data_IF_800620646572
#
_entry.id   IF_800620646572
#
_cell.length_a   1.000
_cell.length_b   1.000
_cell.length_c   1.000
_cell.angle_alpha   90.00
_cell.angle_beta   90.00
_cell.angle_gamma   90.00
#
_symmetry.space_group_name_H-M   'P 1'
#
loop_
_entity.id
_entity.type
_entity.pdbx_description
1 polymer ?
#
# COMPACT_ATOMS: atom_id res chain seq x y z
N UNK A 1 -22.79 15.54 -15.81
CA UNK A 1 -21.72 15.47 -17.33
C UNK A 1 -21.00 14.02 -16.97
N UNK A 2 -20.38 13.73 -18.19
CA UNK A 2 -19.66 12.11 -17.81
C UNK A 2 -18.12 12.89 -18.42
N UNK A 3 -17.36 12.65 -17.36
CA UNK A 3 -15.53 13.13 -17.78
C UNK A 3 -14.90 11.80 -17.65
N UNK A 4 -14.20 11.75 -18.87
CA UNK A 4 -12.63 10.52 -18.80
C UNK A 4 -11.76 11.63 -18.11
N UNK A 5 -11.12 10.92 -17.03
CA UNK A 5 -9.71 11.59 -16.69
C UNK A 5 -8.72 11.76 -17.20
N UNK A 6 -7.76 12.85 -17.52
CA UNK A 6 -6.98 13.04 -18.37
C UNK A 6 -5.34 12.51 -17.83
N UNK A 7 -5.52 12.16 -16.65
CA UNK A 7 -4.34 11.19 -15.77
C UNK A 7 -5.21 9.53 -16.13
N UNK A 8 -3.54 9.08 -16.67
CA UNK A 8 -3.92 7.95 -16.61
C UNK A 8 -3.61 7.00 -15.70
N UNK A 9 -4.59 5.61 -15.64
CA UNK A 9 -3.84 4.11 -14.39
C UNK A 9 -2.59 3.90 -15.07
N UNK A 10 -1.94 3.27 -14.21
CA UNK A 10 -0.91 2.69 -14.33
C UNK A 10 -1.01 0.61 -14.13
N UNK A 11 -0.60 0.18 -15.25
CA UNK A 11 -0.14 -0.92 -14.97
C UNK A 11 0.88 -1.53 -13.85
N UNK A 12 0.71 -2.63 -12.93
CA UNK A 12 1.86 -2.77 -12.03
C UNK A 12 3.04 -3.56 -12.55
N UNK A 13 3.82 -2.45 -13.61
CA UNK A 13 4.79 -4.01 -13.98
C UNK A 13 6.14 -4.10 -12.85
N UNK A 14 6.24 -3.31 -12.03
CA UNK A 14 7.39 -3.73 -11.29
C UNK A 14 7.11 -5.23 -10.31
N UNK A 15 5.57 -5.06 -9.82
CA UNK A 15 4.53 -6.77 -9.13
C UNK A 15 4.85 -7.19 -10.05
N UNK A 16 4.75 -7.39 -11.62
CA UNK A 16 4.34 -8.49 -12.99
C UNK A 16 6.06 -8.93 -12.35
N UNK A 17 7.08 -8.40 -12.42
CA UNK A 17 8.38 -8.99 -12.28
C UNK A 17 8.39 -9.26 -10.74
N UNK A 18 8.13 -8.88 -9.76
CA UNK A 18 8.49 -9.67 -8.46
C UNK A 18 7.39 -11.30 -8.29
N UNK A 19 6.30 -10.70 -8.74
CA UNK A 19 5.57 -12.46 -8.59
C UNK A 19 6.10 -13.24 -9.47
N UNK A 20 6.88 -12.93 -10.88
CA UNK A 20 7.25 -13.63 -11.74
C UNK A 20 8.59 -14.41 -11.11
N UNK A 21 9.15 -13.53 -10.27
CA UNK A 21 10.77 -14.06 -9.75
C UNK A 21 10.08 -14.70 -8.47
N UNK A 22 9.02 -14.94 -7.48
CA UNK A 22 8.72 -15.91 -6.34
C UNK A 22 8.11 -16.80 -6.78
N UNK A 23 7.26 -17.12 -8.45
CA UNK A 23 6.96 -18.33 -8.77
C UNK A 23 8.27 -19.08 -9.44
N UNK A 24 9.21 -18.30 -10.18
CA UNK A 24 10.16 -19.02 -10.74
C UNK A 24 11.46 -19.62 -10.06
N UNK A 25 11.63 -18.64 -8.55
CA UNK A 25 12.30 -19.22 -7.31
C UNK A 25 11.81 -20.42 -6.90
N UNK A 26 10.00 -20.35 -6.80
CA UNK A 26 9.92 -21.72 -6.36
C UNK A 26 10.02 -22.99 -7.00
N UNK A 27 9.89 -23.02 -8.00
CA UNK A 27 10.21 -23.95 -9.79
C UNK A 27 11.72 -24.32 -9.55
N UNK A 28 13.09 -23.07 -9.23
CA UNK A 28 13.88 -23.57 -9.12
C UNK A 28 14.05 -24.49 -8.15
N UNK A 29 13.74 -24.49 -6.86
CA UNK A 29 13.83 -24.92 -5.41
C UNK A 29 13.06 -26.48 -5.73
N UNK A 30 12.12 -26.27 -6.19
CA UNK A 30 11.44 -27.77 -6.65
C UNK A 30 12.31 -28.78 -7.60
N UNK A 31 13.18 -27.86 -8.85
CA UNK A 31 14.02 -28.83 -9.23
C UNK A 31 15.65 -28.58 -9.15
N UNK A 32 15.80 -28.20 -8.01
CA UNK A 32 17.00 -28.49 -7.03
C UNK A 32 16.64 -30.04 -6.88
N UNK A 33 15.56 -30.21 -5.85
CA UNK A 33 15.10 -31.63 -5.20
C UNK A 33 14.91 -32.33 -6.30
N UNK A 34 14.44 -32.20 -7.68
CA UNK A 34 14.71 -33.09 -8.68
C UNK A 34 15.85 -33.86 -8.62
N UNK A 35 17.00 -32.62 -9.17
CA UNK A 35 18.51 -33.04 -9.59
C UNK A 35 18.81 -34.13 -8.53
N UNK A 36 18.79 -33.72 -7.43
CA UNK A 36 19.60 -34.74 -6.59
C UNK A 36 18.84 -36.26 -6.76
N UNK A 37 17.97 -36.64 -6.87
CA UNK A 37 17.56 -37.76 -7.40
C UNK A 37 18.24 -38.25 -8.67
N UNK A 38 18.83 -37.20 -9.64
CA UNK A 38 19.35 -37.99 -10.96
C UNK A 38 20.05 -39.11 -10.87
N UNK A 39 21.13 -39.09 -9.77
CA UNK A 39 22.21 -40.42 -9.64
C UNK A 39 20.89 -41.60 -9.48
N UNK A 40 19.79 -41.38 -8.24
CA UNK A 40 19.31 -42.78 -8.19
C UNK A 40 18.26 -43.09 -9.88
N UNK A 41 18.04 -42.29 -10.78
CA UNK A 41 16.73 -42.12 -12.14
C UNK A 41 17.91 -43.04 -13.20
N UNK A 42 19.59 -42.71 -12.78
CA UNK A 42 20.44 -43.49 -13.74
C UNK A 42 20.61 -44.71 -13.65
N UNK A 43 20.83 -44.95 -12.31
CA UNK A 43 20.75 -46.13 -11.52
C UNK A 43 19.85 -46.96 -12.46
N UNK A 44 18.70 -46.67 -11.46
CA UNK A 44 16.88 -47.43 -12.42
C UNK A 44 17.03 -47.70 -13.51
N UNK A 45 17.44 -46.77 -14.77
CA UNK A 45 17.56 -46.80 -15.96
C UNK A 45 18.72 -47.84 -16.44
N UNK A 46 19.83 -48.03 -15.75
CA UNK A 46 20.65 -48.98 -15.93
C UNK A 46 20.38 -50.17 -15.50
N UNK A 47 19.53 -50.39 -14.52
CA UNK A 47 19.70 -51.71 -14.36
C UNK A 47 18.67 -52.52 -14.52
N UNK A 48 17.71 -51.22 -15.10
CA UNK A 48 16.04 -51.95 -15.40
C UNK A 48 16.14 -52.31 -16.64
N UNK A 49 16.60 -51.80 -17.98
CA UNK A 49 17.34 -52.32 -19.04
C UNK A 49 18.12 -53.89 -19.23
N UNK A 50 18.09 -54.33 -17.77
CA UNK A 50 18.51 -55.72 -18.68
C UNK A 50 17.16 -56.56 -18.67
N UNK A 51 17.58 -57.78 -19.21
CA UNK A 51 16.78 -58.78 -19.61
C UNK A 51 16.30 -59.19 -18.39
N UNK A 52 14.34 -59.05 -17.83
CA UNK A 52 13.97 -59.58 -17.00
C UNK A 52 13.40 -58.88 -15.91
N UNK A 53 13.34 -57.62 -16.01
CA UNK A 53 12.85 -56.65 -15.02
C UNK A 53 11.57 -56.25 -14.80
N UNK A 54 10.74 -57.27 -13.94
CA UNK A 54 9.09 -57.72 -13.41
C UNK A 54 9.01 -56.18 -12.29
N UNK A 55 9.41 -55.54 -11.80
CA UNK A 55 9.25 -54.85 -10.92
C UNK A 55 9.66 -53.17 -11.42
N UNK A 56 9.44 -52.31 -12.44
CA UNK A 56 10.45 -51.18 -13.23
C UNK A 56 9.31 -50.63 -13.03
N UNK A 57 7.73 -50.96 -12.77
CA UNK A 57 6.85 -49.83 -12.82
C UNK A 57 6.41 -49.44 -11.06
N UNK A 58 6.83 -50.43 -10.15
CA UNK A 58 7.34 -50.20 -8.59
C UNK A 58 7.90 -49.54 -8.20
N UNK A 59 9.25 -49.44 -8.51
CA UNK A 59 10.63 -48.50 -8.35
C UNK A 59 10.54 -47.44 -9.30
N UNK A 60 9.73 -46.93 -10.20
CA UNK A 60 9.81 -45.76 -10.83
C UNK A 60 8.64 -45.00 -10.41
N UNK A 61 7.48 -45.40 -9.11
CA UNK A 61 6.42 -45.41 -8.54
C UNK A 61 7.20 -44.63 -7.67
N UNK A 62 7.82 -45.51 -6.95
CA UNK A 62 8.39 -44.88 -5.10
C UNK A 62 9.37 -44.24 -5.38
N UNK A 63 10.09 -44.23 -6.21
CA UNK A 63 11.19 -43.20 -6.77
C UNK A 63 10.13 -41.61 -6.86
N UNK A 64 9.49 -41.66 -8.10
CA UNK A 64 8.49 -40.37 -8.51
C UNK A 64 7.62 -39.90 -6.89
N UNK A 65 7.74 -40.64 -6.19
CA UNK A 65 6.66 -40.26 -4.98
C UNK A 65 7.50 -39.99 -3.69
N UNK A 66 8.87 -40.34 -3.72
CA UNK A 66 9.98 -39.83 -2.97
C UNK A 66 10.14 -38.50 -3.51
N UNK A 67 10.51 -38.06 -4.52
CA UNK A 67 10.99 -36.74 -5.72
C UNK A 67 9.81 -35.91 -4.64
N UNK A 68 8.45 -35.84 -5.30
CA UNK A 68 7.34 -35.16 -4.80
C UNK A 68 7.25 -35.01 -3.11
N UNK A 69 7.76 -36.11 -2.61
CA UNK A 69 8.00 -35.65 -0.87
C UNK A 69 9.01 -34.60 -0.55
N UNK A 70 10.15 -34.71 -1.15
CA UNK A 70 10.94 -33.86 -0.94
C UNK A 70 11.02 -32.31 -1.75
N UNK A 71 10.26 -32.27 -2.84
CA UNK A 71 9.66 -30.79 -3.31
C UNK A 71 9.22 -30.18 -2.22
N UNK A 72 9.35 -28.85 -2.35
CA UNK A 72 8.71 -27.71 -1.64
C UNK A 72 7.12 -28.20 -1.53
N UNK A 73 6.23 -28.10 -1.15
CA UNK A 73 4.47 -27.66 -1.47
C UNK A 73 4.18 -26.31 -1.66
N UNK A 74 3.60 -26.37 -2.65
CA UNK A 74 2.89 -24.95 -3.28
C UNK A 74 2.10 -24.05 -2.25
N UNK A 75 1.74 -24.95 -1.04
CA UNK A 75 1.34 -24.37 0.36
C UNK A 75 2.71 -22.64 1.15
N UNK A 76 3.65 -23.66 0.66
CA UNK A 76 4.75 -22.31 0.82
C UNK A 76 5.08 -21.03 0.54
N UNK A 77 4.12 -20.78 -0.14
CA UNK A 77 3.83 -19.78 -0.95
C UNK A 77 2.71 -19.18 -1.00
N UNK A 78 1.96 -19.44 0.21
CA UNK A 78 0.16 -18.96 0.58
C UNK A 78 0.52 -17.54 1.00
N UNK A 79 1.52 -17.47 2.28
CA UNK A 79 1.48 -16.25 3.02
C UNK A 79 2.12 -15.40 2.08
N UNK A 80 3.29 -15.21 1.28
CA UNK A 80 3.32 -14.82 0.31
C UNK A 80 2.94 -13.80 -0.49
N UNK A 81 1.76 -15.10 -1.37
CA UNK A 81 0.55 -14.35 -2.13
C UNK A 81 -0.78 -14.05 -1.64
N UNK A 82 -0.72 -13.49 -0.18
CA UNK A 82 -1.72 -13.01 0.58
C UNK A 82 -1.64 -11.90 0.83
N UNK A 83 0.68 -11.52 1.17
CA UNK A 83 0.63 -10.11 1.38
C UNK A 83 0.63 -9.31 -0.33
N UNK A 84 1.41 -10.14 -1.06
CA UNK A 84 1.50 -9.71 -2.81
C UNK A 84 -0.15 -9.39 -3.04
N UNK A 85 -1.54 -10.18 -2.52
CA UNK A 85 -2.51 -9.35 -3.08
C UNK A 85 -2.99 -8.21 -2.05
N UNK A 86 -2.57 -8.13 -1.00
CA UNK A 86 -2.32 -6.63 -0.53
C UNK A 86 -2.26 -5.48 -0.90
N UNK A 87 -0.51 -5.64 -1.38
CA UNK A 87 0.41 -4.96 -2.14
C UNK A 87 -0.36 -4.37 -3.40
N UNK A 88 -1.12 -5.20 -4.01
CA UNK A 88 -1.98 -5.35 -5.52
C UNK A 88 -3.16 -3.87 -5.38
N UNK A 89 -4.17 -4.42 -4.12
CA UNK A 89 -4.59 -3.88 -3.70
C UNK A 89 -4.27 -2.33 -3.41
N UNK A 90 -3.44 -2.16 -2.35
CA UNK A 90 -2.67 -0.87 -1.90
C UNK A 90 -2.71 -0.06 -3.71
N UNK A 91 -2.07 -0.58 -4.15
CA UNK A 91 -1.09 -0.02 -5.62
C UNK A 91 -2.57 0.44 -6.30
N UNK A 92 -2.97 -0.39 -6.84
CA UNK A 92 -4.83 0.04 -7.39
C UNK A 92 -5.83 0.94 -7.07
N UNK A 93 -5.84 1.12 -5.60
CA UNK A 93 -6.98 1.86 -4.94
C UNK A 93 -6.04 3.36 -4.76
N UNK A 94 -4.60 2.84 -4.54
CA UNK A 94 -3.74 4.61 -4.18
C UNK A 94 -3.68 5.31 -6.01
N UNK A 95 -3.32 4.32 -7.02
CA UNK A 95 -3.34 5.08 -8.39
C UNK A 95 -4.41 5.51 -8.98
N UNK A 96 -5.66 4.56 -8.74
CA UNK A 96 -6.94 5.08 -8.94
C UNK A 96 -7.96 6.23 -8.11
N UNK A 97 -7.25 6.35 -6.74
CA UNK A 97 -7.99 7.34 -6.43
C UNK A 97 -7.39 9.01 -6.62
N UNK A 98 -5.79 8.82 -7.14
CA UNK A 98 -5.40 10.15 -7.57
C UNK A 98 -5.64 10.18 -9.06
N UNK A 99 -6.46 9.61 -9.55
CA UNK A 99 -6.98 9.57 -10.51
C UNK A 99 -8.11 10.23 -10.62
N UNK A 100 -9.25 9.84 -9.68
CA UNK A 100 -10.27 10.20 -9.45
C UNK A 100 -10.41 11.80 -8.73
N UNK A 101 -9.59 11.77 -7.78
CA UNK A 101 -9.19 13.62 -6.97
C UNK A 101 -8.97 14.42 -8.16
N UNK A 102 -7.88 14.04 -8.84
CA UNK A 102 -7.47 14.74 -10.22
C UNK A 102 -8.86 15.53 -11.01
N UNK A 103 -9.83 14.73 -10.89
CA UNK A 103 -10.74 15.58 -12.04
C UNK A 103 -11.85 15.53 -10.88
N UNK A 104 -12.45 15.43 -9.82
CA UNK A 104 -13.04 16.03 -8.59
C UNK A 104 -13.03 16.57 -7.25
N UNK A 105 -11.91 16.99 -7.39
CA UNK A 105 -10.79 17.85 -6.80
C UNK A 105 -11.48 17.47 -5.06
N UNK A 106 -11.95 16.71 -5.03
CA UNK A 106 -12.45 15.66 -3.59
C UNK A 106 -11.99 14.83 -3.34
N UNK A 107 -10.77 14.61 -1.94
CA UNK A 107 -10.06 13.71 -1.67
C UNK A 107 -10.76 12.13 -1.45
N UNK A 108 -10.49 11.34 -1.84
CA UNK A 108 -10.90 9.70 -1.43
C UNK A 108 -9.99 9.41 -0.37
N UNK A 109 -10.61 8.47 0.74
CA UNK A 109 -9.93 7.71 1.40
C UNK A 109 -8.38 6.79 1.06
N UNK A 110 -7.51 7.21 2.30
CA UNK A 110 -6.72 6.17 1.68
C UNK A 110 -6.82 4.29 1.95
N UNK A 111 -6.04 3.88 1.06
CA UNK A 111 -5.69 2.75 0.72
C UNK A 111 -6.78 1.63 2.16
N UNK A 112 -5.85 2.11 3.36
CA UNK A 112 -6.75 1.08 4.58
C UNK A 112 -7.98 1.26 4.70
N UNK A 113 -8.93 2.36 4.70
CA UNK A 113 -10.26 2.91 4.77
C UNK A 113 -10.68 1.92 4.39
N UNK A 114 -12.07 0.97 4.77
CA UNK A 114 -13.09 0.21 4.63
C UNK A 114 -13.91 1.63 3.83
N UNK A 115 -14.55 1.19 2.23
CA UNK A 115 -15.20 1.67 1.83
C UNK A 115 -16.97 2.08 2.46
N UNK A 116 -17.47 2.72 2.50
CA UNK A 116 -18.80 3.12 3.05
C UNK A 116 -19.70 2.22 2.64
N UNK A 117 -19.39 1.26 1.87
CA UNK A 117 -20.24 0.14 1.68
C UNK A 117 -19.72 -1.54 2.84
N UNK A 118 -20.71 -1.62 3.43
CA UNK A 118 -20.26 -2.64 4.31
C UNK A 118 -20.20 -4.03 3.51
N UNK A 119 -20.55 -4.15 2.41
CA UNK A 119 -20.55 -5.23 0.98
C UNK A 119 -19.29 -5.13 0.09
N UNK A 120 -18.41 -4.29 0.76
CA UNK A 120 -17.63 -4.21 -0.39
C UNK A 120 -15.80 -4.72 0.18
N UNK A 121 -15.87 -4.91 1.03
CA UNK A 121 -14.60 -5.22 2.23
C UNK A 121 -14.57 -6.53 1.99
N UNK A 122 -15.91 -7.49 2.43
CA UNK A 122 -16.04 -8.97 2.29
C UNK A 122 -15.92 -9.43 1.12
N UNK A 123 -16.32 -8.38 -0.10
CA UNK A 123 -15.89 -8.47 -1.03
C UNK A 123 -14.48 -8.83 -2.11
N UNK A 124 -13.59 -8.07 -1.44
CA UNK A 124 -12.14 -8.38 -1.44
C UNK A 124 -12.10 -9.12 -0.54
N UNK A 125 -11.96 -9.31 0.48
CA UNK A 125 -11.63 -10.97 0.91
C UNK A 125 -11.50 -12.39 0.34
N UNK A 126 -13.08 -12.36 -0.30
CA UNK A 126 -13.80 -13.49 -0.63
C UNK A 126 -12.89 -13.39 -2.29
N UNK A 127 -12.47 -12.26 -2.88
CA UNK A 127 -11.29 -12.00 -4.05
C UNK A 127 -10.43 -12.54 -3.59
N UNK A 128 -9.74 -12.48 -2.44
CA UNK A 128 -8.36 -12.66 -1.87
C UNK A 128 -7.98 -14.15 -1.86
N UNK A 129 -9.22 -14.63 -1.52
CA UNK A 129 -9.39 -16.59 -1.08
C UNK A 129 -8.99 -16.98 -2.20
N UNK A 130 -9.85 -16.63 -2.74
CA UNK A 130 -10.50 -17.00 -4.24
C UNK A 130 -9.06 -17.13 -5.43
N UNK A 131 -8.61 -16.24 -5.55
CA UNK A 131 -7.47 -15.29 -6.46
C UNK A 131 -6.16 -16.33 -5.50
N UNK A 132 -6.04 -16.48 -3.86
CA UNK A 132 -4.57 -17.67 -3.61
C UNK A 132 -5.09 -18.86 -4.02
N UNK A 133 -6.00 -19.22 -3.93
CA UNK A 133 -6.83 -20.65 -3.97
C UNK A 133 -6.41 -21.02 -5.18
N UNK A 134 -6.33 -20.37 -6.40
CA UNK A 134 -6.65 -20.30 -8.03
C UNK A 134 -5.45 -20.46 -8.32
N UNK A 135 -3.84 -19.92 -7.60
CA UNK A 135 -2.92 -19.44 -7.76
C UNK A 135 -2.29 -21.24 -7.27
N UNK A 136 -2.66 -21.69 -6.11
CA UNK A 136 -1.62 -22.71 -5.67
C UNK A 136 -2.21 -23.87 -6.53
N UNK A 137 -3.58 -23.79 -6.90
CA UNK A 137 -3.85 -24.84 -7.93
C UNK A 137 -2.99 -24.97 -9.19
N UNK A 138 -3.18 -23.49 -9.84
CA UNK A 138 -2.07 -23.20 -10.88
C UNK A 138 -0.62 -23.70 -10.96
N UNK A 139 -0.26 -23.83 -9.59
CA UNK A 139 1.37 -24.34 -9.17
C UNK A 139 1.42 -25.32 -8.66
N UNK A 140 0.18 -25.51 -8.34
CA UNK A 140 -0.08 -27.36 -8.19
C UNK A 140 0.11 -28.49 -9.64
N UNK A 141 -0.45 -27.10 -10.54
CA UNK A 141 -0.70 -28.10 -11.73
C UNK A 141 0.89 -27.89 -12.86
N UNK A 142 1.53 -27.18 -12.27
CA UNK A 142 3.12 -27.17 -12.45
C UNK A 142 3.64 -28.43 -12.67
N UNK A 143 3.79 -28.39 -11.37
CA UNK A 143 4.78 -29.52 -10.44
C UNK A 143 3.96 -30.85 -10.56
N UNK A 144 2.59 -31.40 -10.86
CA UNK A 144 2.27 -32.57 -11.69
C UNK A 144 2.67 -32.71 -12.94
N UNK A 145 2.55 -31.77 -13.82
CA UNK A 145 3.19 -31.81 -14.85
C UNK A 145 4.54 -32.23 -15.10
N UNK A 146 5.31 -31.31 -14.29
CA UNK A 146 6.98 -31.24 -14.14
C UNK A 146 7.12 -32.98 -13.59
N UNK A 147 6.38 -33.43 -12.88
CA UNK A 147 6.30 -35.06 -12.38
C UNK A 147 5.84 -36.33 -13.80
N UNK A 148 5.25 -35.67 -14.19
CA UNK A 148 4.44 -36.32 -14.77
C UNK A 148 5.65 -36.61 -16.09
N UNK A 149 6.26 -35.63 -16.79
CA UNK A 149 7.42 -35.31 -17.62
C UNK A 149 8.66 -36.27 -17.52
N UNK A 150 9.18 -36.15 -16.38
CA UNK A 150 9.66 -36.52 -15.82
C UNK A 150 9.62 -38.41 -14.97
N UNK A 151 8.67 -38.65 -15.34
CA UNK A 151 8.36 -40.17 -15.25
C UNK A 151 8.04 -40.28 -16.61
N UNK A 152 7.79 -39.95 -17.72
CA UNK A 152 7.57 -40.25 -19.46
C UNK A 152 9.12 -40.74 -20.01
N UNK A 153 10.02 -39.52 -19.32
CA UNK A 153 11.40 -39.51 -19.75
C UNK A 153 12.30 -40.76 -19.26
N UNK A 154 11.61 -41.19 -17.66
CA UNK A 154 12.16 -42.25 -17.17
C UNK A 154 11.72 -43.65 -18.13
N UNK A 155 10.44 -43.78 -18.15
CA UNK A 155 10.03 -44.85 -18.82
C UNK A 155 10.29 -45.11 -20.02
N UNK A 156 10.60 -44.05 -21.26
CA UNK A 156 10.58 -44.38 -22.64
C UNK A 156 12.08 -44.75 -22.21
N UNK A 157 13.27 -44.49 -21.88
CA UNK A 157 14.75 -44.90 -21.58
C UNK A 157 14.27 -46.17 -20.95
N UNK A 158 13.79 -46.93 -20.50
CA UNK A 158 14.01 -47.73 -19.30
C UNK A 158 12.91 -49.08 -20.29
N UNK A 159 12.18 -48.43 -21.34
CA UNK A 159 11.19 -49.38 -22.48
C UNK A 159 12.19 -49.69 -23.63
N UNK A 160 13.58 -48.80 -23.58
CA UNK A 160 14.19 -49.50 -24.36
C UNK A 160 13.49 -48.54 -26.49
N UNK A 161 12.97 -47.45 -25.98
CA UNK A 161 12.93 -46.73 -26.78
C UNK A 161 13.72 -46.02 -27.66
N UNK A 162 15.01 -45.38 -26.71
CA UNK A 162 16.12 -44.90 -26.96
C UNK A 162 17.29 -46.03 -27.13
N UNK A 163 18.58 -44.95 -27.62
CA UNK A 163 19.51 -46.02 -27.56
C UNK A 163 20.70 -45.92 -26.34
N UNK A 164 21.19 -46.69 -25.98
CA UNK A 164 21.64 -47.10 -24.72
C UNK A 164 23.37 -46.07 -24.56
N UNK A 165 24.39 -45.79 -25.95
CA UNK A 165 24.80 -45.18 -25.34
C UNK A 165 25.42 -43.52 -25.20
N UNK A 166 24.18 -42.97 -24.74
CA UNK A 166 23.82 -41.27 -24.36
C UNK A 166 23.03 -41.06 -23.18
N UNK A 167 22.20 -42.39 -22.70
CA UNK A 167 21.42 -42.30 -21.57
C UNK A 167 21.48 -41.23 -20.69
N UNK A 168 22.43 -41.11 -19.96
CA UNK A 168 22.73 -40.52 -18.86
C UNK A 168 23.10 -39.01 -19.26
N UNK A 169 23.72 -38.58 -20.29
CA UNK A 169 23.52 -37.10 -20.70
C UNK A 169 22.46 -36.70 -21.66
N UNK A 170 21.63 -37.50 -21.91
CA UNK A 170 20.21 -37.11 -22.70
C UNK A 170 19.65 -36.83 -21.58
N UNK A 171 19.14 -38.04 -19.92
CA UNK A 171 18.21 -37.28 -19.16
C UNK A 171 18.55 -36.10 -18.78
N UNK A 172 19.64 -35.86 -17.99
CA UNK A 172 20.38 -34.68 -17.97
C UNK A 172 19.84 -32.98 -18.41
N UNK A 173 19.28 -33.45 -20.11
CA UNK A 173 19.48 -32.46 -21.18
C UNK A 173 18.02 -32.38 -20.74
N UNK A 174 17.26 -33.74 -21.09
CA UNK A 174 15.82 -33.46 -20.89
C UNK A 174 15.08 -32.87 -19.53
N UNK A 175 16.23 -33.05 -18.28
CA UNK A 175 15.48 -32.39 -17.29
C UNK A 175 15.40 -30.93 -16.83
N UNK A 176 16.35 -30.85 -17.73
CA UNK A 176 17.10 -29.04 -18.04
C UNK A 176 15.65 -28.62 -19.30
N UNK A 177 15.45 -29.39 -20.03
CA UNK A 177 14.14 -28.99 -20.71
C UNK A 177 12.97 -28.73 -20.12
N UNK A 178 12.70 -29.55 -19.72
CA UNK A 178 11.94 -29.88 -18.42
C UNK A 178 11.87 -28.65 -17.57
N UNK A 179 12.99 -28.07 -16.99
CA UNK A 179 12.96 -27.40 -15.73
C UNK A 179 12.91 -25.96 -16.83
N UNK A 180 13.20 -25.60 -17.84
CA UNK A 180 13.12 -24.29 -18.92
C UNK A 180 11.50 -23.82 -19.53
N UNK A 181 11.32 -25.26 -19.59
CA UNK A 181 9.48 -24.75 -20.11
C UNK A 181 8.53 -24.53 -19.01
N UNK A 182 9.25 -25.10 -17.64
CA UNK A 182 7.83 -25.17 -16.72
C UNK A 182 8.27 -23.85 -15.89
N UNK A 183 9.49 -23.35 -15.97
CA UNK A 183 9.93 -21.48 -15.68
C UNK A 183 9.28 -20.76 -16.60
N UNK A 184 9.32 -20.68 -18.08
CA UNK A 184 8.89 -20.13 -18.77
C UNK A 184 6.67 -20.11 -18.50
N UNK A 185 6.44 -21.17 -18.44
CA UNK A 185 5.16 -21.18 -17.73
C UNK A 185 4.71 -20.19 -16.80
N UNK A 186 5.95 -20.52 -14.92
CA UNK A 186 5.71 -19.44 -13.63
C UNK A 186 5.42 -18.16 -14.38
N UNK A 187 6.36 -17.83 -15.60
CA UNK A 187 6.32 -16.50 -15.47
C UNK A 187 5.29 -15.65 -16.27
N UNK A 188 4.54 -16.94 -17.63
CA UNK A 188 2.88 -17.07 -17.87
C UNK A 188 1.91 -16.83 -17.03
N UNK A 189 1.78 -17.21 -15.96
CA UNK A 189 1.07 -17.54 -14.80
C UNK A 189 1.03 -16.27 -14.05
N UNK A 190 2.41 -16.24 -14.13
CA UNK A 190 2.51 -14.68 -12.68
C UNK A 190 1.49 -13.60 -13.67
N UNK A 191 2.56 -13.25 -15.28
CA UNK A 191 1.53 -12.05 -15.67
C UNK A 191 0.23 -11.95 -16.13
N UNK A 192 -0.41 -13.39 -16.13
CA UNK A 192 -1.55 -13.48 -16.17
C UNK A 192 -2.79 -13.15 -15.26
N UNK A 193 -2.20 -14.01 -14.00
CA UNK A 193 -2.67 -13.50 -12.70
C UNK A 193 -2.47 -12.38 -12.40
N UNK A 194 -1.30 -11.77 -12.12
CA UNK A 194 -1.63 -10.05 -12.15
C UNK A 194 -2.55 -9.07 -12.61
N UNK A 195 -2.20 -9.39 -14.22
CA UNK A 195 -3.33 -8.94 -15.20
C UNK A 195 -4.83 -8.94 -15.03
N UNK A 196 -5.44 -10.01 -14.54
CA UNK A 196 -6.74 -10.40 -13.80
C UNK A 196 -6.92 -10.05 -12.68
N UNK A 197 -6.20 -9.73 -11.37
CA UNK A 197 -6.19 -9.59 -10.44
C UNK A 197 -6.25 -7.91 -10.31
N UNK A 198 -5.22 -7.43 -10.90
CA UNK A 198 -5.42 -5.58 -11.35
C UNK A 198 -6.85 -5.05 -12.01
N UNK A 199 -7.13 -6.22 -12.90
CA UNK A 199 -8.63 -5.37 -13.62
C UNK A 199 -9.63 -6.19 -12.78
N UNK A 200 -9.53 -7.20 -11.56
CA UNK A 200 -10.85 -7.26 -10.80
C UNK A 200 -10.75 -5.98 -9.64
N UNK A 201 -9.78 -5.89 -9.22
CA UNK A 201 -9.48 -4.72 -7.95
C UNK A 201 -10.14 -3.30 -8.43
N UNK A 202 -9.79 -3.15 -9.51
CA UNK A 202 -10.04 -1.79 -10.52
C UNK A 202 -11.39 -2.01 -10.65
N UNK A 203 -11.62 -2.68 -10.76
CA UNK A 203 -13.62 -2.77 -11.44
C UNK A 203 -14.61 -2.59 -9.70
N UNK A 204 -14.10 -3.60 -8.78
CA UNK A 204 -14.57 -3.51 -7.72
C UNK A 204 -14.56 -2.17 -6.89
N UNK A 205 -13.40 -1.36 -6.89
CA UNK A 205 -13.21 -0.01 -6.17
C UNK A 205 -14.15 0.45 -7.26
N UNK A 206 -14.05 0.78 -8.29
CA UNK A 206 -14.84 1.86 -9.36
C UNK A 206 -16.20 1.39 -8.96
N UNK A 207 -16.74 0.15 -9.44
CA UNK A 207 -18.18 0.07 -8.41
C UNK A 207 -18.59 0.60 -7.37
N UNK A 208 -17.62 -0.02 -6.33
CA UNK A 208 -17.96 0.51 -4.76
C UNK A 208 -18.04 2.29 -4.78
N UNK A 209 -17.60 2.79 -5.63
CA UNK A 209 -18.01 4.41 -5.73
C UNK A 209 -18.69 5.28 -6.60
N UNK A 210 -19.64 3.88 -7.30
CA UNK A 210 -20.71 3.91 -8.03
C UNK A 210 -20.22 4.21 -9.22
N UNK A 211 -18.81 4.27 -9.73
CA UNK A 211 -18.52 4.46 -11.27
C UNK A 211 -19.12 3.06 -11.70
N UNK A 212 -19.97 3.19 -12.97
CA UNK A 212 -20.32 2.20 -13.59
C UNK A 212 -20.03 1.73 -15.03
N UNK A 213 -19.26 2.70 -15.33
CA UNK A 213 -18.55 2.76 -16.36
C UNK A 213 -16.82 3.09 -16.64
N UNK A 214 -16.62 2.70 -17.46
CA UNK A 214 -15.05 2.76 -17.94
C UNK A 214 -15.26 3.07 -19.34
N UNK A 215 -13.53 3.35 -19.81
CA UNK A 215 -12.91 3.90 -21.30
C UNK A 215 -11.79 2.95 -20.96
N UNK A 216 -11.98 2.01 -22.11
CA UNK A 216 -10.79 1.28 -22.18
C UNK A 216 -9.28 1.61 -23.00
N UNK A 217 -8.34 1.48 -22.08
CA UNK A 217 -7.00 1.72 -22.46
C UNK A 217 -6.14 0.41 -22.55
N UNK A 218 -5.62 0.88 -23.81
CA UNK A 218 -4.41 -0.28 -24.11
C UNK A 218 -3.28 -0.12 -23.21
N UNK A 219 -1.65 -1.15 -23.05
CA UNK A 219 -0.81 -0.85 -22.90
C UNK A 219 0.18 0.16 -23.59
N UNK A 220 -0.62 0.29 -24.85
CA UNK A 220 0.52 1.08 -25.93
C UNK A 220 2.12 0.54 -26.44
N UNK A 221 1.80 -0.87 -26.47
CA UNK A 221 2.82 -1.96 -26.60
C UNK A 221 2.46 -2.35 -27.53
N UNK A 222 3.51 -2.98 -28.37
CA UNK A 222 3.34 -3.60 -29.62
C UNK A 222 2.48 -4.79 -29.53
N UNK A 223 2.29 -5.64 -28.26
CA UNK A 223 1.54 -6.83 -27.84
C UNK A 223 0.28 -7.02 -27.59
N UNK A 224 -0.25 -5.54 -27.55
CA UNK A 224 -1.21 -5.12 -28.00
C UNK A 224 -2.28 -6.21 -29.02
N UNK A 225 -3.13 -6.93 -28.89
CA UNK A 225 -3.89 -7.70 -29.69
C UNK A 225 -4.54 -7.05 -30.37
N UNK A 226 -4.62 -7.02 -32.34
CA UNK A 226 -5.58 -5.83 -33.31
C UNK A 226 -7.44 -5.59 -32.28
N UNK A 227 -7.67 -6.69 -31.62
CA UNK A 227 -9.35 -7.15 -31.60
C UNK A 227 -9.19 -5.24 -30.12
N UNK A 228 -7.85 -5.65 -28.70
CA UNK A 228 -8.12 -4.70 -27.48
C UNK A 228 -7.68 -3.25 -28.39
N UNK A 229 -6.67 -2.97 -29.11
CA UNK A 229 -6.57 -1.71 -29.84
C UNK A 229 -7.66 -1.22 -30.80
N UNK A 230 -8.46 -2.17 -31.08
CA UNK A 230 -9.80 -1.46 -31.76
C UNK A 230 -10.64 -0.59 -30.77
N UNK A 231 -10.57 -1.36 -29.17
CA UNK A 231 -11.44 -0.81 -28.33
C UNK A 231 -10.95 0.47 -27.72
N UNK A 232 -9.66 0.57 -27.72
CA UNK A 232 -9.21 1.96 -27.44
C UNK A 232 -9.98 3.42 -27.29
N UNK A 233 -9.86 4.23 -26.05
CA UNK A 233 -10.45 4.88 -25.99
C UNK A 233 -12.61 4.89 -25.96
N UNK A 234 -12.69 3.47 -26.42
CA UNK A 234 -14.62 3.46 -26.14
C UNK A 234 -14.98 3.14 -24.56
N UNK A 235 -15.76 3.56 -24.67
CA UNK A 235 -16.75 4.43 -22.99
C UNK A 235 -17.54 1.93 -23.06
N UNK A 236 -17.67 1.57 -22.37
CA UNK A 236 -18.29 0.31 -21.88
C UNK A 236 -18.67 0.38 -20.68
N UNK A 237 -19.71 -0.41 -20.51
CA UNK A 237 -20.14 -1.11 -18.92
C UNK A 237 -19.85 -1.77 -18.53
N UNK A 238 -19.75 -1.68 -17.02
CA UNK A 238 -18.97 -2.58 -16.06
C UNK A 238 -20.30 -3.92 -16.51
N UNK A 239 -21.40 -3.76 -16.54
CA UNK A 239 -22.68 -4.15 -16.64
C UNK A 239 -22.54 -4.94 -17.73
N UNK A 240 -22.28 -4.61 -19.17
CA UNK A 240 -22.68 -5.25 -20.33
C UNK A 240 -20.87 -4.75 -20.65
N UNK A 241 -19.50 -5.59 -21.37
CA UNK A 241 -18.58 -5.78 -21.52
C UNK A 241 -18.52 -6.13 -22.75
N UNK A 242 -17.51 -5.96 -23.66
CA UNK A 242 -17.30 -6.16 -24.89
C UNK A 242 -16.99 -7.83 -25.03
N UNK A 243 -17.05 -7.69 -26.38
CA UNK A 243 -16.99 -9.36 -26.47
C UNK A 243 -15.44 -10.05 -26.22
N UNK A 244 -14.37 -9.41 -25.86
CA UNK A 244 -13.28 -10.22 -25.76
C UNK A 244 -13.41 -9.72 -23.42
N UNK A 245 -14.44 -9.62 -23.17
CA UNK A 245 -14.38 -9.14 -21.56
C UNK A 245 -13.79 -8.11 -21.11
N UNK A 246 -13.64 -7.38 -19.83
CA UNK A 246 -12.90 -6.58 -19.34
C UNK A 246 -12.19 -6.43 -19.15
N UNK A 247 -10.88 -4.98 -19.13
CA UNK A 247 -9.49 -4.68 -19.49
C UNK A 247 -8.78 -5.54 -18.32
N UNK A 248 -7.93 -6.35 -18.32
CA UNK A 248 -7.25 -7.48 -17.28
C UNK A 248 -7.64 -8.71 -17.71
N UNK A 249 -8.67 -9.32 -17.77
CA UNK A 249 -9.47 -9.95 -17.84
C UNK A 249 -8.91 -11.60 -18.77
N UNK A 250 -8.92 -11.04 -20.33
CA UNK A 250 -8.03 -11.58 -21.18
C UNK A 250 -6.80 -12.27 -21.03
N UNK A 251 -6.41 -13.36 -21.28
CA UNK A 251 -5.07 -14.33 -20.76
C UNK A 251 -4.31 -13.14 -21.15
N UNK A 252 -3.33 -12.70 -20.33
CA UNK A 252 -1.99 -11.80 -20.80
C UNK A 252 -2.75 -10.23 -20.97
N UNK A 253 -4.00 -9.85 -20.86
CA UNK A 253 -4.25 -8.97 -21.08
C UNK A 253 -3.39 -7.48 -19.90
N UNK A 254 -3.20 -6.51 -20.71
CA UNK A 254 -2.45 -5.42 -19.79
C UNK A 254 -3.22 -4.19 -19.82
N UNK A 255 -4.45 -4.51 -20.76
CA UNK A 255 -5.25 -2.97 -20.68
C UNK A 255 -6.27 -2.54 -19.19
N UNK A 256 -6.21 -1.06 -19.29
CA UNK A 256 -6.45 -1.04 -18.00
C UNK A 256 -8.24 -0.28 -17.87
N UNK A 257 -8.75 -0.42 -17.40
CA UNK A 257 -10.58 0.30 -17.45
C UNK A 257 -10.18 1.75 -16.74
N UNK A 258 -9.89 3.01 -17.32
CA UNK A 258 -10.03 4.03 -16.98
C UNK A 258 -11.49 4.71 -16.89
N UNK A 259 -12.12 5.13 -15.68
CA UNK A 259 -13.31 5.57 -14.46
C UNK A 259 -13.71 6.42 -15.72
N UNK A 260 -14.98 6.34 -15.97
CA UNK A 260 -15.95 7.55 -16.56
C UNK A 260 -16.89 8.00 -15.57
N UNK A 261 -16.63 9.10 -15.06
CA UNK A 261 -17.25 10.11 -13.66
C UNK A 261 -18.54 10.36 -13.90
N UNK A 262 -19.55 10.59 -14.01
CA UNK A 262 -20.86 11.40 -14.06
C UNK A 262 -20.26 11.92 -12.79
N UNK A 263 -20.07 12.86 -13.08
CA UNK A 263 -20.63 14.26 -11.90
C UNK A 263 -21.88 14.87 -11.24
N UNK A 264 -22.81 14.68 -11.88
CA UNK A 264 -23.84 14.80 -11.65
C UNK A 264 -24.50 13.89 -10.23
N UNK A 265 -24.07 12.77 -10.54
CA UNK A 265 -24.28 11.71 -9.89
C UNK A 265 -23.74 10.96 -9.00
N UNK A 266 -22.09 11.61 -8.91
CA UNK A 266 -21.22 10.81 -7.70
C UNK A 266 -20.72 11.95 -6.84
N UNK A 267 -21.11 13.63 -7.84
CA UNK A 267 -20.76 14.23 -6.12
C UNK A 267 -22.03 15.36 -6.23
N UNK A 268 -22.74 14.57 -5.26
CA UNK A 268 -23.75 15.13 -4.89
C UNK A 268 -23.15 17.12 -4.34
N UNK A 269 -23.93 17.82 -4.22
CA UNK A 269 -23.42 19.00 -3.83
C UNK A 269 -22.51 19.16 -2.50
N UNK A 270 -21.60 19.99 -2.58
CA UNK A 270 -21.18 19.64 -1.71
C UNK A 270 -21.61 20.63 -0.06
N UNK A 271 -22.04 20.04 0.62
CA UNK A 271 -22.65 20.33 1.85
C UNK A 271 -22.18 21.34 2.16
N UNK A 272 -22.33 22.91 1.84
CA UNK A 272 -21.74 23.96 2.83
C UNK A 272 -22.21 23.89 4.28
N UNK A 273 -20.89 23.88 5.02
CA UNK A 273 -20.90 24.14 6.45
C UNK A 273 -21.80 22.92 7.45
N UNK A 274 -21.09 21.92 6.90
CA UNK A 274 -21.09 20.61 8.03
C UNK A 274 -19.74 20.90 8.92
N UNK A 275 -20.32 21.50 10.27
CA UNK A 275 -19.37 21.07 11.50
C UNK A 275 -19.60 19.47 11.59
N UNK A 276 -18.28 19.29 12.12
CA UNK A 276 -18.35 17.74 12.73
C UNK A 276 -19.16 17.49 13.64
N UNK A 277 -20.70 16.81 13.16
CA UNK A 277 -21.63 16.21 14.41
C UNK A 277 -20.84 14.76 14.86
N UNK A 278 -19.73 14.62 15.63
CA UNK A 278 -19.29 13.15 15.72
C UNK A 278 -20.19 12.31 16.72
N UNK A 279 -20.31 11.44 15.70
CA UNK A 279 -21.58 10.68 16.00
C UNK A 279 -21.60 9.64 17.44
N UNK A 280 -22.83 9.79 18.33
CA UNK A 280 -22.83 9.33 19.32
C UNK A 280 -22.39 7.41 19.02
N UNK A 281 -21.98 7.17 18.89
CA UNK A 281 -21.68 5.18 19.48
C UNK A 281 -21.33 5.08 20.62
N UNK A 282 -21.77 4.80 20.73
CA UNK A 282 -22.03 3.65 21.96
C UNK A 282 -22.40 4.50 23.67
N UNK A 283 -23.71 3.22 23.92
CA UNK A 283 -24.25 3.66 25.14
C UNK A 283 -23.73 4.11 26.33
N UNK A 284 -23.28 5.51 26.19
CA UNK A 284 -23.83 6.23 27.91
C UNK A 284 -22.92 7.86 26.93
N UNK A 285 -23.92 8.35 27.25
CA UNK A 285 -24.25 10.00 27.16
C UNK A 285 -22.87 10.90 26.74
N UNK A 286 -22.30 10.60 25.76
CA UNK A 286 -21.29 11.67 25.19
C UNK A 286 -22.15 12.87 24.27
N UNK A 287 -21.75 14.24 25.27
CA UNK A 287 -22.38 15.34 24.10
C UNK A 287 -21.06 15.72 22.94
N UNK A 288 -21.79 16.33 22.24
CA UNK A 288 -21.67 16.49 20.94
C UNK A 288 -20.17 17.61 20.54
N UNK A 289 -19.22 17.12 20.52
CA UNK A 289 -18.27 17.91 20.36
C UNK A 289 -18.26 18.73 19.26
N UNK A 290 -18.19 20.51 19.58
CA UNK A 290 -17.82 20.93 18.63
C UNK A 290 -16.55 21.84 18.41
N UNK A 291 -15.95 21.13 17.58
CA UNK A 291 -14.59 21.98 16.75
C UNK A 291 -14.88 23.00 16.15
N UNK A 292 -14.34 24.37 16.90
CA UNK A 292 -14.21 25.77 16.05
C UNK A 292 -13.30 26.12 15.59
N UNK A 293 -13.48 26.16 14.37
CA UNK A 293 -12.20 27.40 13.43
C UNK A 293 -11.68 28.50 13.98
N UNK A 294 -11.01 28.59 14.34
CA UNK A 294 -10.29 30.34 14.74
C UNK A 294 -10.17 31.00 13.96
N UNK A 295 -9.73 29.99 12.33
CA UNK A 295 -9.08 30.87 11.53
C UNK A 295 -9.62 30.45 9.91
N UNK A 296 -9.74 31.23 9.20
CA UNK A 296 -10.21 30.70 7.48
C UNK A 296 -9.09 29.44 7.38
N UNK A 297 -7.85 29.53 7.58
CA UNK A 297 -7.34 28.15 8.06
C UNK A 297 -7.23 27.09 7.61
N UNK A 298 -7.73 27.23 9.31
CA UNK A 298 -8.44 26.47 9.86
C UNK A 298 -9.73 25.42 9.57
N UNK A 299 -10.88 26.63 9.23
CA UNK A 299 -11.72 26.18 8.46
C UNK A 299 -11.67 25.56 7.34
N UNK A 300 -10.59 25.93 7.00
CA UNK A 300 -10.51 25.25 5.01
C UNK A 300 -9.88 23.44 5.60
N UNK A 301 -9.12 23.79 6.66
CA UNK A 301 -8.78 22.69 7.35
C UNK A 301 -9.53 21.14 7.50
N UNK A 302 -10.51 22.08 8.56
CA UNK A 302 -11.10 21.27 8.99
C UNK A 302 -12.53 20.64 7.79
N UNK A 303 -12.85 21.46 7.42
CA UNK A 303 -13.66 21.21 6.18
C UNK A 303 -13.16 20.24 5.57
N UNK A 304 -11.95 20.19 5.17
CA UNK A 304 -11.29 19.01 4.08
C UNK A 304 -10.86 17.82 4.65
N UNK A 305 -10.36 17.69 6.13
CA UNK A 305 -9.91 16.61 6.88
C UNK A 305 -10.83 16.05 8.61
N UNK A 306 -11.77 17.00 9.17
CA UNK A 306 -12.70 16.38 9.79
C UNK A 306 -13.84 16.01 9.72
N UNK A 307 -13.67 14.39 9.59
CA UNK A 307 -14.70 13.61 8.83
C UNK A 307 -14.16 12.33 9.21
N UNK A 308 -15.34 11.17 9.24
CA UNK A 308 -15.12 9.98 10.03
C UNK A 308 -14.21 9.41 9.01
N UNK A 309 -13.21 9.65 7.58
CA UNK A 309 -12.14 9.07 6.79
C UNK A 309 -11.27 9.76 7.86
N UNK A 310 -11.11 10.82 8.29
CA UNK A 310 -9.54 11.39 8.88
C UNK A 310 -9.57 11.55 10.04
N UNK A 311 -10.74 11.00 11.26
CA UNK A 311 -10.86 11.19 12.69
C UNK A 311 -11.52 9.84 12.91
N UNK A 312 -11.14 9.25 14.22
CA UNK A 312 -11.40 7.81 14.45
C UNK A 312 -11.23 8.89 15.96
N UNK A 313 -13.26 8.30 16.68
CA UNK A 313 -13.26 8.48 18.07
C UNK A 313 -13.29 6.76 18.81
N UNK A 314 -11.88 7.12 19.44
CA UNK A 314 -11.62 5.84 20.29
C UNK A 314 -11.52 6.37 21.77
N UNK A 315 -12.38 5.54 22.70
CA UNK A 315 -12.34 6.31 24.23
C UNK A 315 -11.71 5.13 25.06
N UNK A 316 -11.50 3.68 24.45
CA UNK A 316 -10.17 3.02 25.08
C UNK A 316 -8.61 3.36 24.55
N UNK A 317 -8.35 4.53 23.49
CA UNK A 317 -7.64 4.85 23.44
C UNK A 317 -6.28 5.51 24.30
N UNK A 318 -4.94 5.47 24.50
CA UNK A 318 -4.36 5.41 25.96
C UNK A 318 -3.58 7.11 25.12
N UNK A 319 -4.04 7.79 24.26
CA UNK A 319 -3.73 9.13 24.22
C UNK A 319 -4.85 10.21 23.98
N UNK A 320 -4.45 11.49 24.41
CA UNK A 320 -5.70 12.19 24.02
C UNK A 320 -5.69 12.74 22.48
N UNK A 321 -4.93 12.93 21.93
CA UNK A 321 -4.96 12.10 20.28
C UNK A 321 -3.61 11.66 19.47
N UNK A 322 -3.92 11.45 18.32
CA UNK A 322 -2.61 10.94 17.51
C UNK A 322 -2.87 10.34 16.27
N UNK A 323 -1.76 11.35 15.15
CA UNK A 323 -2.13 11.02 13.74
C UNK A 323 -1.65 9.32 13.87
N UNK A 324 -2.57 7.97 13.43
CA UNK A 324 -1.66 6.96 13.50
C UNK A 324 -1.79 6.79 11.90
N UNK A 325 -0.32 6.27 11.52
CA UNK A 325 0.60 6.44 10.09
C UNK A 325 0.14 4.95 9.68
N UNK A 326 -0.39 4.09 10.18
CA UNK A 326 -1.08 2.70 10.30
C UNK A 326 -2.28 2.65 9.49
N UNK A 327 -3.53 3.30 10.12
CA UNK A 327 -5.08 3.97 9.82
C UNK A 327 -5.05 4.69 9.02
N UNK A 328 -4.07 5.80 8.72
CA UNK A 328 -3.69 7.22 7.85
C UNK A 328 -5.11 7.88 8.81
N UNK A 329 -5.41 7.93 9.92
CA UNK A 329 -5.78 8.26 10.80
C UNK A 329 -5.56 9.23 11.69
N UNK A 330 -6.57 10.35 12.27
CA UNK A 330 -6.01 10.60 13.60
C UNK A 330 -6.89 10.28 14.51
N UNK A 331 -6.62 9.52 15.48
CA UNK A 331 -7.30 8.43 16.77
C UNK A 331 -7.63 9.84 17.70
N UNK A 332 -8.74 9.70 18.48
CA UNK A 332 -9.21 10.83 19.24
C UNK A 332 -9.69 10.29 20.43
N UNK A 333 -9.42 10.74 21.73
CA UNK A 333 -10.20 9.61 22.92
C UNK A 333 -10.77 11.55 23.82
N UNK A 334 -11.94 11.66 23.12
CA UNK A 334 -12.38 12.34 24.33
C UNK A 334 -12.65 11.83 25.41
N UNK A 335 -12.77 10.79 26.41
CA UNK A 335 -12.42 10.29 27.82
C UNK A 335 -11.51 10.31 28.26
N UNK A 336 -10.68 10.73 27.90
CA UNK A 336 -8.60 10.65 28.33
C UNK A 336 -9.14 11.55 30.04
N UNK A 337 -7.95 10.72 30.77
CA UNK A 337 -7.95 12.17 31.84
C UNK A 337 -7.64 13.26 31.53
N UNK A 338 -6.56 13.29 30.73
CA UNK A 338 -5.73 14.47 30.42
C UNK A 338 -6.67 15.26 29.26
N UNK A 339 -7.69 15.25 28.14
CA UNK A 339 -8.26 16.25 27.71
C UNK A 339 -8.92 17.29 28.24
N UNK A 340 -9.44 17.45 29.41
CA UNK A 340 -9.79 18.74 29.49
C UNK A 340 -8.53 19.92 30.06
N UNK A 341 -7.35 19.59 29.61
CA UNK A 341 -5.76 20.32 29.91
C UNK A 341 -5.38 20.34 28.42
N UNK A 342 -6.21 20.44 27.25
CA UNK A 342 -5.89 21.26 25.90
C UNK A 342 -7.37 21.39 24.83
N UNK A 343 -6.51 22.51 24.29
CA UNK A 343 -7.69 22.94 23.29
C UNK A 343 -8.02 22.30 21.80
N UNK A 344 -9.27 21.55 22.02
CA UNK A 344 -9.46 20.64 21.18
C UNK A 344 -9.16 21.17 19.65
N UNK A 345 -9.52 22.00 19.17
CA UNK A 345 -9.07 22.91 18.04
C UNK A 345 -7.69 22.33 17.80
N UNK A 346 -6.86 22.67 18.28
CA UNK A 346 -5.41 22.90 18.48
C UNK A 346 -4.97 21.26 18.23
N UNK A 347 -5.21 20.89 19.13
CA UNK A 347 -4.88 19.32 19.23
C UNK A 347 -5.12 18.41 17.92
N UNK A 348 -6.30 18.73 16.98
CA UNK A 348 -6.94 18.27 16.17
C UNK A 348 -6.08 18.85 15.07
N UNK A 349 -5.85 19.93 14.71
CA UNK A 349 -4.84 20.43 13.77
C UNK A 349 -3.68 20.40 13.99
N UNK A 350 -3.11 20.15 14.84
CA UNK A 350 -1.65 19.60 15.06
C UNK A 350 -1.42 17.78 14.12
N UNK A 351 -2.17 16.97 14.74
CA UNK A 351 -2.40 15.43 14.30
C UNK A 351 -3.04 15.72 12.52
N UNK A 352 -4.20 16.72 12.90
CA UNK A 352 -3.91 17.02 11.20
C UNK A 352 -2.94 17.03 10.02
N UNK A 353 -2.08 17.54 10.52
CA UNK A 353 -0.54 18.55 10.23
C UNK A 353 0.00 17.46 9.80
N UNK A 354 0.40 15.99 11.19
CA UNK A 354 0.86 14.97 10.93
C UNK A 354 0.40 14.27 9.48
N UNK A 355 -0.76 14.22 9.22
CA UNK A 355 -1.50 13.94 8.14
C UNK A 355 -1.20 13.91 7.17
N UNK A 356 -1.38 15.85 6.59
CA UNK A 356 -0.96 16.45 5.57
C UNK A 356 0.36 16.18 5.16
N UNK A 357 1.56 16.39 5.99
CA UNK A 357 3.16 15.88 5.84
C UNK A 357 3.22 14.65 5.24
N UNK A 358 2.50 13.67 5.41
CA UNK A 358 2.27 12.28 5.38
C UNK A 358 2.12 11.93 4.06
N UNK A 359 1.27 13.01 3.66
CA UNK A 359 0.05 12.82 2.45
C UNK A 359 1.04 13.03 1.65
N UNK A 360 1.96 14.34 1.53
CA UNK A 360 2.56 15.26 1.05
C UNK A 360 3.73 15.15 0.63
N UNK A 361 4.62 14.48 1.60
CA UNK A 361 5.60 14.17 1.44
C UNK A 361 6.52 15.42 2.01
N UNK A 362 6.00 16.49 2.72
CA UNK A 362 6.64 17.80 2.96
C UNK A 362 8.21 17.71 3.73
N UNK A 363 7.84 17.09 5.02
CA UNK A 363 9.15 16.75 5.56
C UNK A 363 10.65 16.20 4.69
N UNK A 364 10.14 15.03 4.02
CA UNK A 364 10.99 14.52 3.04
C UNK A 364 11.43 15.51 1.72
N UNK A 365 10.41 16.39 1.43
CA UNK A 365 10.82 17.51 0.10
C UNK A 365 11.43 18.73 1.02
N UNK A 366 11.43 19.00 2.10
CA UNK A 366 12.13 20.23 2.91
C UNK A 366 13.08 19.66 3.46
N UNK A 367 13.46 18.65 3.95
CA UNK A 367 14.42 17.58 4.70
C UNK A 367 16.05 18.68 4.91
N UNK A 368 16.31 18.57 3.87
CA UNK A 368 17.45 19.61 4.53
C UNK A 368 17.59 21.48 4.90
N UNK A 369 16.35 21.62 4.86
CA UNK A 369 15.99 23.20 4.93
C UNK A 369 15.64 22.74 6.67
N UNK A 370 14.85 21.95 7.39
CA UNK A 370 14.18 21.63 8.22
C UNK A 370 15.45 21.43 9.63
N UNK A 371 16.25 19.87 8.79
CA UNK A 371 17.84 19.78 9.85
C UNK A 371 18.76 20.95 9.88
N UNK A 372 19.11 21.87 8.60
CA UNK A 372 19.13 23.17 9.31
C UNK A 372 18.63 23.97 10.07
N UNK A 373 17.71 24.59 9.86
CA UNK A 373 16.43 25.30 10.94
C UNK A 373 16.72 24.76 11.76
N UNK A 374 16.85 23.47 12.49
CA UNK A 374 16.87 23.12 13.85
C UNK A 374 18.14 22.85 14.48
N UNK A 375 19.00 22.46 13.51
CA UNK A 375 20.51 22.71 13.77
C UNK A 375 20.67 24.39 14.56
N UNK A 376 20.50 25.55 13.49
CA UNK A 376 21.01 26.60 13.92
C UNK A 376 20.35 27.27 14.96
N UNK A 377 18.82 26.99 15.25
CA UNK A 377 17.88 27.24 16.13
C UNK A 377 17.89 26.86 17.41
N UNK A 378 18.44 25.45 17.71
CA UNK A 378 19.42 25.01 18.34
C UNK A 378 20.56 25.57 19.10
N UNK A 379 21.31 25.56 18.05
CA UNK A 379 22.50 26.46 18.61
C UNK A 379 22.41 27.93 18.70
N UNK A 380 21.43 28.74 18.33
CA UNK A 380 21.09 29.87 18.86
C UNK A 380 20.09 30.11 20.58
N UNK A 381 19.27 29.04 20.29
CA UNK A 381 18.48 29.13 22.00
C UNK A 381 19.41 28.11 23.11
N UNK A 382 20.20 27.63 23.07
CA UNK A 382 21.31 26.90 23.99
C UNK A 382 22.31 27.98 23.97
N UNK A 383 22.64 28.73 23.60
CA UNK A 383 23.31 30.16 23.58
C UNK A 383 22.72 30.91 24.26
N UNK A 384 21.53 31.36 23.98
CA UNK A 384 20.47 32.14 24.91
C UNK A 384 20.10 31.39 26.36
N UNK A 385 20.55 30.26 26.83
CA UNK A 385 18.95 29.38 27.24
C UNK A 385 18.62 29.90 28.32
N UNK A 386 19.25 30.58 29.41
CA UNK A 386 18.54 31.27 30.37
C UNK A 386 17.28 32.67 30.37
N UNK A 387 17.55 32.70 28.87
CA UNK A 387 16.19 33.68 28.33
C UNK A 387 15.17 32.39 27.78
N UNK A 388 15.80 31.77 27.33
CA UNK A 388 14.34 30.77 26.59
C UNK A 388 13.84 30.19 27.83
N UNK A 389 14.85 29.85 28.99
CA UNK A 389 13.96 28.78 30.41
C UNK A 389 12.73 29.92 30.67
N UNK A 390 13.55 31.27 31.33
CA UNK A 390 12.24 32.13 32.04
C UNK A 390 11.00 31.79 31.29
N UNK A 391 10.99 32.03 29.58
CA UNK A 391 9.99 32.22 28.98
C UNK A 391 9.50 30.74 28.76
N UNK A 392 9.64 29.66 29.08
CA UNK A 392 9.32 28.22 29.12
C UNK A 392 8.91 28.12 30.54
N UNK A 393 9.02 29.05 31.37
CA UNK A 393 8.95 28.55 33.00
C UNK A 393 7.48 29.91 33.41
N UNK A 394 6.98 31.03 31.97
CA UNK A 394 6.54 31.80 31.72
C UNK A 394 4.85 30.83 30.88
N UNK A 395 3.44 32.16 31.56
CA UNK A 395 2.49 31.31 30.68
C UNK A 395 2.58 30.31 29.15
N UNK A 396 3.66 31.35 28.47
CA UNK A 396 3.68 31.07 27.04
C UNK A 396 4.68 29.22 27.39
N UNK A 397 4.86 28.84 28.51
CA UNK A 397 5.57 27.43 28.06
C UNK A 397 4.33 26.36 28.76
N UNK A 398 2.99 26.52 29.09
CA UNK A 398 2.21 26.06 28.96
C UNK A 398 1.04 26.07 27.80
N UNK A 399 1.59 26.43 26.97
CA UNK A 399 1.27 26.35 25.30
C UNK A 399 1.63 24.93 24.73
N UNK A 400 0.75 24.30 24.63
CA UNK A 400 1.17 22.94 23.75
C UNK A 400 2.00 23.04 22.94
N UNK A 401 2.04 23.66 21.61
CA UNK A 401 2.74 23.69 20.43
C UNK A 401 3.94 24.99 20.71
N UNK A 402 4.23 25.25 21.58
CA UNK A 402 5.39 26.11 21.83
C UNK A 402 6.58 25.15 23.00
N UNK A 403 5.79 24.80 23.45
CA UNK A 403 6.61 23.84 24.90
C UNK A 403 7.10 23.19 23.96
N UNK A 404 6.46 21.77 23.47
CA UNK A 404 6.99 20.60 22.20
C UNK A 404 8.15 21.10 21.25
N UNK A 405 7.36 22.67 20.86
CA UNK A 405 8.61 22.85 19.51
C UNK A 405 10.40 22.93 20.55
N UNK A 406 10.24 23.51 21.34
CA UNK A 406 11.43 23.54 22.18
C UNK A 406 11.70 22.48 22.54
N UNK A 407 11.24 21.47 23.31
CA UNK A 407 11.72 20.15 23.67
C UNK A 407 12.28 19.67 22.36
N UNK A 408 11.23 19.67 20.85
CA UNK A 408 12.04 19.38 20.02
C UNK A 408 13.34 19.50 19.75
N UNK A 409 13.01 20.90 19.66
CA UNK A 409 14.68 21.38 18.72
C UNK A 409 15.91 21.16 20.01
N UNK A 410 15.41 21.62 21.11
CA UNK A 410 16.52 21.58 22.54
C UNK A 410 16.79 19.71 22.72
N UNK A 411 15.94 18.83 22.26
CA UNK A 411 16.02 17.74 23.27
C UNK A 411 15.92 17.77 24.69
N UNK A 412 14.89 18.55 24.85
CA UNK A 412 14.30 18.49 26.11
C UNK A 412 14.95 19.27 27.46
N UNK A 413 16.04 20.01 26.67
CA UNK A 413 16.69 21.09 27.71
C UNK A 413 16.28 22.17 28.10
N UNK A 414 15.35 22.50 27.16
CA UNK A 414 14.38 23.83 27.31
C UNK A 414 12.99 23.62 26.83
N UNK A 415 11.94 23.40 28.07
CA UNK A 415 10.73 22.92 27.56
C UNK A 415 9.24 23.63 28.51
N UNK A 416 8.88 23.56 28.26
CA UNK A 416 7.42 23.97 28.97
C UNK A 416 7.03 22.68 29.63
N UNK A 417 5.55 22.94 29.78
CA UNK A 417 4.65 21.57 30.80
C UNK A 417 4.35 20.57 30.14
N UNK A 418 3.74 21.06 28.64
CA UNK A 418 3.26 20.03 27.16
C UNK A 418 4.04 19.48 26.67
N UNK A 419 5.44 18.90 27.31
CA UNK A 419 6.08 18.58 26.09
C UNK A 419 6.39 16.66 26.01
N UNK A 420 6.47 16.44 24.83
CA UNK A 420 6.59 14.76 24.81
C UNK A 420 7.83 14.60 25.78
N UNK A 421 7.91 13.48 25.89
CA UNK A 421 8.99 12.77 27.29
C UNK A 421 10.35 12.73 26.20
N UNK A 422 11.73 12.01 26.53
CA UNK A 422 12.91 12.42 26.17
C UNK A 422 12.51 11.06 25.38
N UNK A 423 12.11 9.81 25.74
CA UNK A 423 12.60 8.15 25.24
C UNK A 423 11.67 8.76 23.67
N UNK A 424 10.46 9.70 23.36
CA UNK A 424 9.86 10.10 21.96
C UNK A 424 10.77 10.48 21.14
N UNK A 425 11.54 11.44 21.81
CA UNK A 425 12.66 12.16 20.56
C UNK A 425 13.88 11.13 20.33
N UNK A 426 13.97 9.75 20.25
CA UNK A 426 14.47 8.63 20.17
C UNK A 426 14.25 8.03 18.91
N UNK A 427 12.73 8.19 18.31
CA UNK A 427 12.22 7.75 17.34
C UNK A 427 12.69 8.42 15.97
N UNK A 428 13.47 7.84 15.16
CA UNK A 428 13.86 8.20 13.75
C UNK A 428 12.38 9.24 12.83
N UNK A 429 13.02 10.32 12.75
CA UNK A 429 12.25 11.87 12.41
C UNK A 429 10.80 12.00 13.38
N UNK A 430 10.86 11.58 14.13
CA UNK A 430 10.12 12.67 15.52
C UNK A 430 10.25 13.84 15.39
N UNK A 431 11.41 14.16 15.77
CA UNK A 431 11.81 16.23 15.77
C UNK A 431 11.47 16.56 14.33
N UNK A 432 11.87 16.31 13.04
CA UNK A 432 11.24 17.10 12.30
C UNK A 432 10.38 17.04 12.07
N UNK A 433 9.25 16.26 12.46
CA UNK A 433 8.17 16.09 12.18
C UNK A 433 6.47 16.98 13.30
N UNK A 434 7.71 16.55 14.33
CA UNK A 434 7.00 17.52 15.76
C UNK A 434 7.61 18.97 15.39
N UNK A 435 8.88 19.04 14.71
CA UNK A 435 8.60 20.96 14.73
C UNK A 435 7.98 21.08 14.03
N UNK A 436 7.79 20.59 12.41
CA UNK A 436 6.74 20.44 11.43
C UNK A 436 5.06 21.37 12.30
N UNK A 437 4.60 19.91 12.89
CA UNK A 437 3.07 19.96 13.15
C UNK A 437 3.28 21.34 13.70
N UNK A 438 4.23 21.47 14.74
CA UNK A 438 4.17 22.61 16.06
C UNK A 438 3.90 23.93 15.48
N UNK A 439 5.42 24.03 14.50
CA UNK A 439 5.10 25.55 13.34
C UNK A 439 3.61 25.54 12.38
N UNK A 440 3.35 24.62 12.25
CA UNK A 440 2.33 24.61 11.48
C UNK A 440 0.89 24.95 12.06
N UNK A 441 0.82 24.07 12.99
CA UNK A 441 -0.26 24.82 14.31
C UNK A 441 -0.20 25.85 15.01
N UNK A 442 0.80 26.52 15.07
CA UNK A 442 1.26 27.74 15.80
C UNK A 442 0.47 28.99 14.46
N UNK A 443 0.94 28.79 13.21
CA UNK A 443 0.00 29.39 12.02
C UNK A 443 -1.32 29.12 11.78
N UNK A 444 -1.51 28.22 11.57
CA UNK A 444 -3.20 28.12 11.30
C UNK A 444 -3.87 28.29 12.29
N UNK A 445 -3.56 28.38 13.70
CA UNK A 445 -4.42 28.94 14.61
C UNK A 445 -3.94 30.24 15.29
N UNK A 446 -3.48 31.04 14.17
CA UNK A 446 -2.63 32.44 14.54
C UNK A 446 -2.49 32.74 15.88
N UNK A 447 -1.73 31.51 16.62
CA UNK A 447 -1.12 32.35 17.63
C UNK A 447 -0.02 33.52 17.93
N UNK A 448 -0.67 34.59 18.05
CA UNK A 448 0.36 35.85 17.96
C UNK A 448 1.68 35.51 19.37
N UNK A 449 1.97 34.77 19.90
CA UNK A 449 2.81 35.00 20.68
C UNK A 449 3.89 33.74 20.86
N UNK A 450 3.15 32.90 19.70
CA UNK A 450 4.21 31.57 19.09
C UNK A 450 4.39 32.36 18.14
N UNK A 451 4.02 32.95 16.89
CA UNK A 451 4.05 33.20 15.60
C UNK A 451 5.22 34.31 16.08
N UNK A 452 5.20 35.51 16.95
CA UNK A 452 6.30 36.74 17.44
C UNK A 452 7.71 35.70 17.91
N UNK A 453 7.19 34.49 18.83
CA UNK A 453 9.15 33.81 19.36
C UNK A 453 9.50 33.07 17.98
N UNK A 454 8.51 32.28 17.43
CA UNK A 454 9.23 31.73 15.89
C UNK A 454 9.75 32.90 14.73
N UNK A 455 9.03 33.99 15.05
CA UNK A 455 10.17 35.02 13.71
C UNK A 455 11.06 35.84 14.21
N UNK A 456 10.98 35.92 15.74
CA UNK A 456 12.59 36.37 16.62
C UNK A 456 13.76 35.33 16.51
N UNK A 457 13.61 34.02 15.84
CA UNK A 457 14.41 32.82 15.63
C UNK A 457 14.63 32.90 14.45
N UNK A 458 15.64 33.33 13.58
CA UNK A 458 15.93 33.65 12.36
C UNK A 458 15.79 32.61 11.17
N UNK A 459 16.31 31.10 12.12
CA UNK A 459 16.07 30.11 11.25
C UNK A 459 14.78 29.30 11.92
N UNK A 460 13.85 29.85 12.61
CA UNK A 460 12.33 28.95 12.19
C UNK A 460 11.77 29.90 11.60
N UNK A 461 12.02 31.38 11.59
CA UNK A 461 11.52 32.26 10.52
C UNK A 461 11.48 32.34 9.00
N UNK A 462 12.83 31.34 8.42
CA UNK A 462 13.01 31.13 7.60
C UNK A 462 12.30 29.70 7.32
N UNK A 463 12.34 28.76 8.39
CA UNK A 463 11.34 27.66 7.52
C UNK A 463 9.78 27.99 7.84
N UNK A 464 9.19 28.64 8.52
CA UNK A 464 8.09 29.03 8.44
C UNK A 464 7.67 29.30 7.23
N UNK A 465 8.13 30.36 6.63
CA UNK A 465 7.83 31.10 5.05
C UNK A 465 7.88 29.59 4.15
N UNK A 466 8.92 28.72 4.03
CA UNK A 466 8.78 27.44 3.34
C UNK A 466 8.08 26.55 3.37
N UNK A 467 7.43 25.89 4.77
CA UNK A 467 6.28 25.46 5.28
C UNK A 467 4.77 25.94 4.60
N UNK A 468 5.12 27.00 4.92
CA UNK A 468 3.76 28.01 4.76
C UNK A 468 3.32 27.85 3.07
N UNK A 469 4.67 28.04 2.46
CA UNK A 469 4.35 27.62 0.72
C UNK A 469 3.94 26.52 0.47
N UNK A 470 4.58 25.11 1.40
CA UNK A 470 4.54 23.78 1.23
C UNK A 470 3.21 23.62 1.68
N UNK A 471 2.79 23.93 2.39
CA UNK A 471 0.70 23.60 3.37
C UNK A 471 0.11 24.44 2.87
N UNK A 472 0.15 25.79 1.97
CA UNK A 472 -0.76 26.56 0.96
C UNK A 472 -1.95 25.26 0.12
N UNK A 473 -2.79 25.48 0.86
CA UNK A 473 -4.16 24.83 0.21
C UNK A 473 -5.08 25.30 -0.64
N UNK A 474 -4.44 26.48 -0.98
CA UNK A 474 -5.19 27.51 -1.75
C UNK A 474 -5.01 27.05 -3.45
N UNK A 475 -3.93 25.81 -3.90
CA UNK A 475 -3.26 25.92 -4.82
C UNK A 475 -3.27 24.21 -5.24
N UNK A 476 -4.32 23.32 -4.62
CA UNK A 476 -4.42 21.98 -5.21
C UNK A 476 -6.17 21.57 -5.13
#
# INVERSE_FOLDING_TARGET
MKIVPKRRLHYPFAMEYDYAKLLVGYMRDCMAAVRNYIPEMRKLVEEQSAPGATSVNVYLALLIDRIRHDMPQAEVLEGRMRRFFDDVARFTWRDLRRVIESVTGTRLPSADVHLPRKDADDDLDALKELWVGENLDLIRSIDDETMRRIRQALTARITGSVNHAGLAKDLIAEIQAITEKEKRRAELIARDQLGKLHGQINRRKQESLGIDEYEWETSHDERVRDSHRALQGKAFSWSKPPPEGHPGYPIRCRCIALPVIDWDRQLGEPKRGSYLEIPENTGGGIGQYTVSATTPEMEELFRRYLNDEHVRIDTSYKKVATYDLLEDRVIFNPQHRDFAKYNLSEILTHELVHKIDVEQGIAVRLAESIDHAIREARSLILANSAKYEALMDSPLGEDMSISDLFAAITGNRIRGEAAHPMAYWRNIGAVEREVIANIMTICYTRNKKGLELICSIPPLRALLKELEAAYDVSHG
#
